data_IF_690472142661
#
_entry.id   IF_690472142661
#
_cell.length_a   1.000
_cell.length_b   1.000
_cell.length_c   1.000
_cell.angle_alpha   90.00
_cell.angle_beta   90.00
_cell.angle_gamma   90.00
#
_symmetry.space_group_name_H-M   'P 1'
#
loop_
_entity.id
_entity.type
_entity.pdbx_description
1 polymer ?
#
# COMPACT_ATOMS: atom_id res chain seq x y z
N UNK A 1 -4.26 -74.90 27.61
CA UNK A 1 -3.88 -73.20 26.86
C UNK A 1 -3.77 -72.12 27.84
N UNK A 2 -2.82 -71.69 28.41
CA UNK A 2 -2.65 -71.06 29.76
C UNK A 2 -3.09 -69.58 28.99
N UNK A 3 -4.41 -68.89 29.49
CA UNK A 3 -4.45 -67.15 28.80
C UNK A 3 -3.39 -66.11 29.52
N UNK A 4 -3.24 -64.94 28.47
CA UNK A 4 -2.15 -64.38 28.80
C UNK A 4 -3.19 -63.12 29.76
N UNK A 5 -2.59 -62.27 30.80
CA UNK A 5 -3.07 -61.57 31.56
C UNK A 5 -2.91 -59.97 30.45
N UNK A 6 -4.04 -59.26 30.02
CA UNK A 6 -4.17 -58.05 29.09
C UNK A 6 -2.95 -56.76 30.32
N UNK A 7 -2.48 -56.47 29.63
CA UNK A 7 -1.08 -55.36 30.62
C UNK A 7 -1.87 -53.96 29.71
N UNK A 8 -2.77 -53.72 30.38
CA UNK A 8 -2.93 -52.18 29.99
C UNK A 8 -3.62 -51.52 31.65
N UNK A 9 -2.20 -51.04 32.49
CA UNK A 9 -2.27 -50.88 33.62
C UNK A 9 -1.28 -49.57 33.71
N UNK A 10 -0.42 -49.74 32.93
CA UNK A 10 0.68 -48.71 33.16
C UNK A 10 1.15 -47.26 32.65
N UNK A 11 -0.41 -46.70 32.13
CA UNK A 11 0.13 -45.05 31.55
C UNK A 11 -1.08 -44.36 32.31
N UNK A 12 -0.33 -44.31 33.49
CA UNK A 12 -1.21 -43.07 34.25
C UNK A 12 0.18 -42.34 35.02
N UNK A 13 1.37 -42.54 34.93
CA UNK A 13 2.65 -41.91 35.43
C UNK A 13 2.89 -41.03 34.21
N UNK A 14 2.47 -39.62 33.77
CA UNK A 14 3.18 -38.33 32.85
C UNK A 14 2.57 -37.24 32.60
N UNK A 15 1.83 -36.96 33.33
CA UNK A 15 0.65 -35.73 33.25
C UNK A 15 1.09 -34.59 33.77
N UNK A 16 2.16 -34.48 34.97
CA UNK A 16 2.72 -33.53 35.69
C UNK A 16 3.80 -33.14 34.93
N UNK A 17 4.68 -34.04 34.36
CA UNK A 17 5.75 -33.31 33.69
C UNK A 17 5.57 -32.89 32.08
N UNK A 18 4.19 -32.68 32.10
CA UNK A 18 3.73 -32.14 30.21
C UNK A 18 3.48 -30.47 30.72
N UNK A 19 2.60 -30.25 31.63
CA UNK A 19 2.04 -28.90 32.02
C UNK A 19 3.62 -27.70 32.05
N UNK A 20 5.11 -28.16 32.54
CA UNK A 20 6.02 -27.56 32.34
C UNK A 20 6.96 -27.86 31.00
N UNK A 21 6.87 -28.84 29.98
CA UNK A 21 7.13 -28.80 29.15
C UNK A 21 6.97 -27.36 27.82
N UNK A 22 5.36 -27.52 27.90
CA UNK A 22 4.62 -27.01 27.24
C UNK A 22 4.95 -25.32 27.38
N UNK A 23 4.71 -24.88 29.13
CA UNK A 23 4.86 -23.89 29.65
C UNK A 23 6.65 -22.96 28.78
N UNK A 24 7.44 -24.03 28.69
CA UNK A 24 9.12 -23.65 28.42
C UNK A 24 9.10 -23.44 26.77
N UNK A 25 8.38 -24.34 26.09
CA UNK A 25 8.52 -24.29 24.77
C UNK A 25 7.47 -22.99 24.11
N UNK A 26 6.83 -22.45 24.80
CA UNK A 26 5.92 -21.40 23.78
C UNK A 26 5.41 -20.73 25.03
N UNK A 27 5.80 -20.01 25.33
CA UNK A 27 5.47 -18.51 26.38
C UNK A 27 4.15 -17.76 25.47
N UNK A 28 3.15 -17.87 24.84
CA UNK A 28 2.06 -17.58 24.13
C UNK A 28 1.16 -16.20 24.85
N UNK A 29 1.22 -16.60 26.82
CA UNK A 29 0.75 -15.90 27.33
C UNK A 29 1.71 -14.73 27.88
N UNK A 30 3.18 -14.91 27.75
CA UNK A 30 3.94 -13.70 28.49
C UNK A 30 4.32 -12.91 26.99
N UNK A 31 4.14 -13.83 25.30
CA UNK A 31 3.90 -12.71 24.69
C UNK A 31 3.33 -11.78 24.82
N UNK A 32 1.65 -12.52 24.87
CA UNK A 32 0.35 -11.22 24.45
C UNK A 32 0.10 -9.52 25.59
N UNK A 33 0.86 -10.22 27.16
CA UNK A 33 1.54 -9.30 27.64
C UNK A 33 2.45 -8.21 27.22
N UNK A 34 3.75 -8.57 26.73
CA UNK A 34 4.67 -7.99 25.99
C UNK A 34 4.28 -7.13 25.00
N UNK A 35 3.24 -7.95 24.23
CA UNK A 35 2.61 -6.92 22.64
C UNK A 35 1.64 -6.00 23.25
N UNK A 36 1.10 -6.10 24.06
CA UNK A 36 0.65 -5.15 24.76
C UNK A 36 0.71 -3.89 25.47
N UNK A 37 2.11 -3.99 26.19
CA UNK A 37 2.85 -3.03 26.69
C UNK A 37 3.84 -2.53 25.51
N UNK A 38 4.02 -3.06 24.36
CA UNK A 38 4.84 -2.27 22.75
C UNK A 38 4.16 -1.73 22.80
N UNK A 39 2.80 -1.95 22.14
CA UNK A 39 1.81 -1.37 21.66
C UNK A 39 1.54 -0.02 22.43
N UNK A 40 1.06 -0.45 23.93
CA UNK A 40 0.72 0.89 24.31
C UNK A 40 2.27 2.00 24.40
N UNK A 41 3.52 1.48 24.14
CA UNK A 41 4.10 2.26 24.37
C UNK A 41 4.25 2.98 22.97
N UNK A 42 4.44 2.17 21.51
CA UNK A 42 4.32 2.80 20.50
C UNK A 42 2.91 3.61 20.05
N UNK A 43 1.88 3.69 20.90
CA UNK A 43 0.80 4.02 20.76
C UNK A 43 1.06 6.07 21.03
N UNK A 44 1.87 6.03 22.34
CA UNK A 44 2.07 7.36 23.04
C UNK A 44 3.33 7.87 22.07
N UNK A 45 4.44 7.39 21.20
CA UNK A 45 5.43 7.38 20.52
C UNK A 45 4.91 8.07 19.64
N UNK A 46 3.59 7.15 18.66
CA UNK A 46 2.76 8.01 17.50
C UNK A 46 1.90 9.18 18.01
N UNK A 47 1.29 9.14 19.07
CA UNK A 47 0.57 10.20 19.29
C UNK A 47 1.55 11.70 19.49
N UNK A 48 2.68 11.85 20.63
CA UNK A 48 3.66 12.41 20.66
C UNK A 48 4.40 13.18 19.33
N UNK A 49 4.36 12.14 18.04
CA UNK A 49 4.57 12.72 17.03
C UNK A 49 3.59 13.52 15.91
N UNK A 50 2.49 12.91 16.50
CA UNK A 50 1.08 13.78 15.73
C UNK A 50 0.76 15.06 16.13
N UNK A 51 1.16 15.34 17.73
CA UNK A 51 0.51 16.73 18.45
C UNK A 51 1.84 17.45 17.78
N UNK A 52 3.23 16.90 18.15
CA UNK A 52 4.05 17.51 17.72
C UNK A 52 4.34 18.22 16.33
N UNK A 53 4.19 17.60 15.31
CA UNK A 53 3.16 18.17 13.97
C UNK A 53 2.23 18.83 13.88
N UNK A 54 1.47 18.50 14.40
CA UNK A 54 0.24 19.67 14.76
C UNK A 54 0.31 21.07 15.15
N UNK A 55 1.05 20.75 16.29
CA UNK A 55 2.12 22.01 16.64
C UNK A 55 2.62 23.08 16.06
N UNK A 56 3.50 22.51 14.81
CA UNK A 56 4.78 22.97 14.31
C UNK A 56 3.61 23.42 12.88
N UNK A 57 2.73 22.56 12.25
CA UNK A 57 1.80 23.01 11.60
C UNK A 57 0.97 24.30 11.82
N UNK A 58 0.56 24.38 13.22
CA UNK A 58 -0.24 25.94 14.04
C UNK A 58 0.79 26.46 14.43
N UNK A 59 2.18 26.94 14.41
CA UNK A 59 2.42 27.90 14.08
C UNK A 59 3.16 28.28 12.89
N UNK A 60 3.17 27.32 12.11
CA UNK A 60 3.28 27.69 11.07
C UNK A 60 2.62 28.85 9.85
N UNK A 61 1.18 28.14 10.30
CA UNK A 61 -0.02 29.25 9.70
C UNK A 61 -0.39 30.27 10.99
N UNK A 62 -0.02 30.26 11.93
CA UNK A 62 0.01 32.07 12.59
C UNK A 62 1.16 32.67 12.34
N UNK A 63 2.23 31.94 11.55
CA UNK A 63 3.24 32.97 10.93
C UNK A 63 2.33 33.41 9.60
N UNK A 64 2.02 33.09 8.78
CA UNK A 64 0.87 33.05 7.73
C UNK A 64 -0.61 34.36 7.78
N UNK A 65 -0.58 34.63 9.18
CA UNK A 65 -1.94 35.63 9.68
C UNK A 65 -3.06 34.68 9.69
N UNK A 66 -3.34 33.40 9.20
CA UNK A 66 -4.45 32.67 9.07
C UNK A 66 -4.89 32.07 10.09
N UNK A 67 -5.26 33.53 10.84
CA UNK A 67 -5.71 32.89 12.73
C UNK A 67 -6.65 32.26 12.76
N UNK A 68 -7.74 32.02 12.33
CA UNK A 68 -9.10 30.80 12.02
C UNK A 68 -8.26 29.38 12.09
N UNK A 69 -7.91 29.47 10.69
CA UNK A 69 -6.94 28.01 10.38
C UNK A 69 -6.37 27.38 11.43
N UNK A 70 -5.48 28.26 12.08
CA UNK A 70 -4.55 28.04 13.31
C UNK A 70 -5.38 27.55 14.43
N UNK A 71 -6.35 28.16 14.97
CA UNK A 71 -7.50 28.08 16.10
C UNK A 71 -7.77 26.24 15.56
N UNK A 72 -8.71 25.97 14.32
CA UNK A 72 -9.08 24.98 13.97
C UNK A 72 -8.02 23.76 13.72
N UNK A 73 -6.85 24.12 13.54
CA UNK A 73 -5.24 23.43 13.56
C UNK A 73 -5.17 22.91 15.06
N UNK A 74 -5.01 23.62 15.68
CA UNK A 74 -4.63 23.15 17.20
C UNK A 74 -5.72 22.62 17.91
N UNK A 75 -7.38 22.95 17.92
CA UNK A 75 -8.48 21.99 18.52
C UNK A 75 -7.89 20.91 18.28
N UNK A 76 -7.98 20.50 16.48
CA UNK A 76 -7.91 19.13 16.33
C UNK A 76 -7.01 18.04 16.47
N UNK A 77 -5.93 19.04 16.84
CA UNK A 77 -4.45 18.77 17.85
C UNK A 77 -4.77 17.92 18.97
N UNK A 78 -5.12 19.22 19.72
CA UNK A 78 -5.90 19.24 21.30
C UNK A 78 -7.21 17.55 21.62
N UNK A 79 -7.71 17.59 20.45
CA UNK A 79 -9.17 16.33 20.84
C UNK A 79 -8.15 15.32 19.96
N UNK A 80 -7.06 15.40 19.63
CA UNK A 80 -6.08 14.17 19.12
C UNK A 80 -5.68 13.49 20.07
N UNK A 81 -5.16 14.54 20.56
CA UNK A 81 -3.95 13.93 22.29
C UNK A 81 -4.88 13.73 23.64
N UNK A 82 -6.33 14.23 23.85
CA UNK A 82 -7.11 14.20 24.38
C UNK A 82 -7.62 12.48 24.37
N UNK A 83 -8.26 12.30 22.87
CA UNK A 83 -8.60 11.02 23.03
C UNK A 83 -7.59 9.53 23.08
N UNK A 84 -6.12 10.20 21.91
CA UNK A 84 -4.64 9.25 22.70
C UNK A 84 -4.74 9.14 24.11
N UNK A 85 -4.73 9.95 24.72
CA UNK A 85 -4.66 9.34 26.47
C UNK A 85 -6.07 9.37 27.39
N UNK A 86 -6.97 9.23 26.89
CA UNK A 86 -8.31 8.80 27.42
C UNK A 86 -8.89 7.32 27.24
N UNK A 87 -8.35 7.09 25.92
CA UNK A 87 -8.66 5.06 25.36
C UNK A 87 -7.32 4.96 24.54
N UNK A 88 -6.37 4.08 24.85
CA UNK A 88 -5.23 3.67 24.63
C UNK A 88 -5.24 2.53 23.45
N UNK A 89 -6.34 1.53 23.44
CA UNK A 89 -6.68 0.11 23.28
C UNK A 89 -7.38 -0.34 22.15
N UNK A 90 -8.34 0.30 22.22
CA UNK A 90 -10.04 0.02 21.54
C UNK A 90 -10.49 0.82 20.73
N UNK A 91 -10.86 2.03 21.36
CA UNK A 91 -11.67 3.26 20.70
C UNK A 91 -10.70 3.63 19.54
N UNK A 92 -9.38 4.06 19.88
CA UNK A 92 -8.26 4.58 19.40
C UNK A 92 -8.16 3.94 17.36
N UNK A 93 -7.43 3.05 17.45
CA UNK A 93 -7.76 1.91 16.39
C UNK A 93 -9.01 2.01 15.44
N UNK A 94 -10.43 1.82 16.05
CA UNK A 94 -11.48 2.18 15.24
C UNK A 94 -11.65 3.52 14.47
N UNK A 95 -11.72 4.44 15.08
CA UNK A 95 -11.11 6.06 15.04
C UNK A 95 -10.73 6.32 13.53
N UNK A 96 -8.99 5.72 13.61
CA UNK A 96 -7.62 5.67 13.16
C UNK A 96 -7.97 4.88 11.85
N UNK A 97 -8.79 3.55 12.21
CA UNK A 97 -9.31 3.13 10.88
C UNK A 97 -10.27 3.88 10.01
N UNK A 98 -11.00 4.68 10.26
CA UNK A 98 -11.93 5.46 10.09
C UNK A 98 -11.34 6.67 9.17
N UNK A 99 -10.11 7.24 10.01
CA UNK A 99 -10.22 8.29 9.18
C UNK A 99 -9.24 7.83 7.64
N UNK A 100 -8.24 7.24 7.97
CA UNK A 100 -7.44 6.63 7.37
C UNK A 100 -8.55 6.20 5.89
N UNK A 101 -9.34 5.71 5.95
CA UNK A 101 -10.27 5.28 4.87
C UNK A 101 -11.00 6.37 3.98
N UNK A 102 -11.38 7.53 5.05
CA UNK A 102 -11.49 8.87 4.59
C UNK A 102 -10.87 9.61 3.77
N UNK A 103 -9.81 9.46 4.17
CA UNK A 103 -8.18 10.25 3.72
C UNK A 103 -7.83 9.86 2.25
N UNK A 104 -8.12 8.06 2.57
CA UNK A 104 -7.80 7.83 1.29
C UNK A 104 -8.50 8.11 0.37
N UNK A 105 -10.11 7.75 0.47
CA UNK A 105 -11.30 8.37 -0.56
C UNK A 105 -11.05 9.52 -1.09
N UNK A 106 -10.72 10.27 0.06
CA UNK A 106 -10.35 11.91 -0.50
C UNK A 106 -9.14 11.96 -1.15
N UNK A 107 -8.00 11.19 -1.21
CA UNK A 107 -6.95 11.08 -1.67
C UNK A 107 -7.34 10.30 -3.11
N UNK A 108 -7.90 9.27 -3.18
CA UNK A 108 -8.42 8.99 -4.90
C UNK A 108 -9.14 9.92 -5.66
N UNK A 109 -10.15 10.65 -4.80
CA UNK A 109 -10.99 11.74 -5.40
C UNK A 109 -10.26 12.95 -5.76
N UNK A 110 -9.73 13.35 -4.99
CA UNK A 110 -8.28 14.44 -5.50
C UNK A 110 -7.34 14.08 -6.35
N UNK A 111 -6.91 12.94 -6.40
CA UNK A 111 -6.08 12.19 -8.01
C UNK A 111 -7.32 12.45 -9.74
N UNK A 112 -8.81 11.99 -8.75
CA UNK A 112 -9.36 11.64 -10.19
C UNK A 112 -9.99 13.46 -10.53
N UNK A 113 -9.80 14.29 -9.54
CA UNK A 113 -10.10 15.45 -9.80
C UNK A 113 -8.93 16.31 -10.44
N UNK A 114 -7.52 15.75 -10.17
CA UNK A 114 -6.67 16.63 -10.69
C UNK A 114 -6.22 15.69 -12.00
N UNK A 115 -6.42 14.43 -12.20
CA UNK A 115 -6.11 13.93 -13.31
C UNK A 115 -7.02 14.98 -14.64
N UNK A 116 -8.23 14.59 -14.53
CA UNK A 116 -9.31 14.97 -15.41
C UNK A 116 -8.82 15.89 -16.11
N UNK A 117 -8.46 17.29 -15.25
CA UNK A 117 -8.52 18.18 -16.13
C UNK A 117 -6.35 18.37 -16.62
N UNK A 118 -5.81 17.19 -15.93
CA UNK A 118 -4.71 17.27 -16.69
C UNK A 118 -4.69 16.55 -18.05
N UNK A 119 -5.50 15.35 -17.60
CA UNK A 119 -6.02 14.68 -18.87
C UNK A 119 -6.57 15.83 -19.97
N UNK A 120 -7.28 16.23 -20.17
CA UNK A 120 -7.68 17.14 -20.81
C UNK A 120 -7.13 18.07 -21.51
N UNK A 121 -6.08 18.42 -20.62
CA UNK A 121 -4.91 20.04 -20.81
C UNK A 121 -4.26 19.43 -21.96
N UNK A 122 -3.86 18.30 -21.80
CA UNK A 122 -2.69 17.40 -22.61
C UNK A 122 -3.17 16.69 -23.90
N UNK A 123 -4.12 15.43 -23.55
CA UNK A 123 -4.92 14.97 -24.52
C UNK A 123 -5.70 15.81 -25.42
N UNK A 124 -6.71 16.64 -25.63
CA UNK A 124 -7.24 17.26 -25.97
C UNK A 124 -6.76 18.19 -27.45
N UNK A 125 -5.41 18.92 -27.24
CA UNK A 125 -4.96 19.41 -27.84
C UNK A 125 -3.91 18.98 -28.72
N UNK A 126 -3.42 18.31 -28.56
CA UNK A 126 -2.37 17.08 -29.40
C UNK A 126 -3.49 16.12 -29.94
N UNK A 127 -4.70 15.70 -29.72
CA UNK A 127 -5.69 15.01 -30.21
C UNK A 127 -5.93 15.55 -31.31
N UNK A 128 -6.35 17.30 -30.88
CA UNK A 128 -6.98 17.92 -32.14
C UNK A 128 -5.39 18.95 -32.99
N UNK A 129 -4.25 18.40 -32.44
CA UNK A 129 -2.73 18.42 -33.66
C UNK A 129 -2.40 17.63 -34.33
N UNK A 130 -2.94 16.26 -33.77
CA UNK A 130 -2.93 14.78 -34.76
C UNK A 130 -4.08 14.75 -35.44
N UNK A 131 -5.36 15.50 -35.29
CA UNK A 131 -6.41 15.60 -36.36
C UNK A 131 -6.03 16.53 -37.49
N UNK A 132 -5.48 17.47 -37.06
CA UNK A 132 -4.65 18.43 -38.15
C UNK A 132 -3.70 18.16 -39.22
N UNK A 133 -2.72 17.57 -38.49
CA UNK A 133 -1.51 16.72 -39.20
C UNK A 133 -1.82 15.39 -39.70
N UNK A 134 -1.43 15.33 -41.05
CA UNK A 134 -1.54 14.52 -42.03
C UNK A 134 -2.18 12.98 -41.16
N UNK A 135 -3.01 12.81 -41.99
CA UNK A 135 -3.36 10.98 -41.54
C UNK A 135 -2.42 10.48 -42.03
N UNK A 136 -1.81 9.69 -41.23
CA UNK A 136 -0.50 8.92 -41.32
C UNK A 136 -0.56 8.21 -42.94
N UNK A 137 0.15 8.68 -43.53
CA UNK A 137 0.75 8.48 -44.89
C UNK A 137 1.98 6.24 -45.04
N UNK A 138 1.21 6.50 -44.06
CA UNK A 138 0.97 4.99 -43.82
C UNK A 138 0.43 4.41 -45.57
N UNK A 139 0.72 4.37 -46.42
CA UNK A 139 0.67 3.68 -47.53
C UNK A 139 0.31 2.47 -47.55
N UNK A 140 -0.62 1.81 -46.42
CA UNK A 140 -1.45 0.95 -46.43
C UNK A 140 -2.34 1.13 -46.83
N UNK A 141 -1.92 1.36 -47.98
CA UNK A 141 -3.48 1.23 -49.30
C UNK A 141 -3.68 -0.31 -49.22
N UNK A 142 -4.55 -0.58 -48.75
CA UNK A 142 -5.05 -2.14 -48.80
C UNK A 142 -5.21 -2.74 -50.15
N UNK A 143 -4.02 -3.00 -51.12
CA UNK A 143 -4.12 -4.04 -52.21
C UNK A 143 -4.68 -5.24 -52.28
N UNK A 144 -6.26 -5.05 -52.75
CA UNK A 144 -6.50 -6.47 -52.83
C UNK A 144 -6.58 -7.35 -54.11
N UNK A 145 -5.47 -7.11 -54.81
CA UNK A 145 -4.92 -8.48 -55.63
C UNK A 145 -3.49 -8.73 -55.05
N UNK A 146 -2.83 -8.00 -54.33
CA UNK A 146 -1.95 -8.12 -53.72
C UNK A 146 -2.20 -9.76 -53.03
N UNK A 147 -0.91 -10.73 -53.53
CA UNK A 147 -1.20 -12.45 -53.51
C UNK A 147 -0.77 -12.56 -52.11
N UNK A 148 0.38 -12.01 -51.59
CA UNK A 148 0.65 -11.64 -50.10
C UNK A 148 1.04 -10.03 -49.72
N UNK A 149 0.54 -9.88 -48.53
CA UNK A 149 1.30 -9.12 -47.61
C UNK A 149 3.02 -9.15 -47.19
N UNK A 150 3.03 -10.50 -46.75
CA UNK A 150 4.31 -10.97 -46.31
C UNK A 150 5.22 -10.75 -46.88
N UNK A 151 6.27 -10.04 -46.62
CA UNK A 151 7.78 -9.51 -47.35
C UNK A 151 8.37 -11.06 -46.67
N UNK A 152 9.11 -11.92 -47.53
CA UNK A 152 10.05 -12.67 -46.81
C UNK A 152 11.15 -11.88 -46.54
N UNK A 153 11.32 -12.76 -45.08
CA UNK A 153 12.40 -11.71 -44.30
C UNK A 153 13.63 -12.52 -44.40
N UNK A 154 14.51 -11.77 -44.77
CA UNK A 154 16.03 -11.50 -45.54
C UNK A 154 16.55 -12.17 -44.16
N UNK A 155 17.33 -13.52 -44.46
CA UNK A 155 18.00 -13.94 -43.68
C UNK A 155 19.12 -13.35 -42.89
N UNK A 156 20.09 -13.51 -42.14
CA UNK A 156 20.86 -12.73 -41.89
C UNK A 156 22.43 -12.70 -42.51
N UNK A 157 22.13 -13.95 -42.70
CA UNK A 157 23.21 -14.43 -43.40
C UNK A 157 23.63 -13.54 -45.14
N UNK A 158 22.51 -13.40 -45.31
CA UNK A 158 22.50 -12.82 -47.06
C UNK A 158 22.28 -11.64 -46.79
N UNK A 159 22.74 -10.52 -45.51
CA UNK A 159 22.98 -9.14 -45.72
C UNK A 159 24.25 -9.11 -45.43
N UNK A 160 24.96 -9.78 -44.50
CA UNK A 160 26.40 -10.45 -44.20
C UNK A 160 27.02 -10.37 -45.72
N UNK A 161 26.58 -11.15 -46.44
CA UNK A 161 26.94 -11.17 -48.16
C UNK A 161 27.21 -10.22 -48.92
N UNK A 162 25.70 -9.94 -48.75
CA UNK A 162 25.51 -8.60 -49.47
C UNK A 162 26.53 -7.13 -49.00
N UNK A 163 27.32 -7.28 -47.93
CA UNK A 163 27.66 -6.19 -47.34
C UNK A 163 29.10 -6.51 -47.81
N UNK A 164 29.91 -8.09 -47.81
CA UNK A 164 31.25 -8.32 -48.19
C UNK A 164 30.95 -7.81 -49.87
N UNK A 165 30.22 -8.03 -50.89
CA UNK A 165 30.31 -7.80 -51.93
C UNK A 165 30.46 -6.04 -52.52
N UNK A 166 30.11 -5.60 -51.51
CA UNK A 166 30.16 -3.60 -51.32
C UNK A 166 31.60 -3.09 -50.80
N UNK A 167 32.40 -3.83 -50.59
CA UNK A 167 33.70 -3.62 -50.26
C UNK A 167 34.90 -4.21 -51.09
#
# INVERSE_FOLDING_TARGET
>A
MPEQPTTIEHLRIGDRGREGASAVSWPYKQSFEDDRRRRAHAARREALMQTLVGCLAAGCLMWLSHEILAAVALVIAAVNCLVAMCWPTTAWVRVKSGLTTIGRAAGVAIGWLALLPLFVLFFVPFGLLFRRGAKDPMKRHFDAQASTYWRQRQQPDEILRRLRQQS
#
